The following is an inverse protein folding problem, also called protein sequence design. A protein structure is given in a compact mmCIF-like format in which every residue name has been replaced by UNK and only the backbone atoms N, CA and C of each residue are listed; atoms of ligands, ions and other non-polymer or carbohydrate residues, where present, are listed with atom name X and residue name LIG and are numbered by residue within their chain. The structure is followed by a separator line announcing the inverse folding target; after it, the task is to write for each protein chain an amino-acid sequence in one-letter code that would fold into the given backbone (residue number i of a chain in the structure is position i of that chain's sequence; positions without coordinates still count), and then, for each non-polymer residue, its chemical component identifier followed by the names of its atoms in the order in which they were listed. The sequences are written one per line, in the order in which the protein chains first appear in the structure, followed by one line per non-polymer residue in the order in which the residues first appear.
data_IF_351927301396
#
_entry.id   IF_351927301396
#
_cell.length_a   1.000
_cell.length_b   1.000
_cell.length_c   1.000
_cell.angle_alpha   90.00
_cell.angle_beta   90.00
_cell.angle_gamma   90.00
#
_symmetry.space_group_name_H-M   'P 1'
#
loop_
_entity.id
_entity.type
_entity.pdbx_description
1 polymer ?
#
# COMPACT_ATOMS: atom_id res chain seq x y z
N UNK A 1 -6.28 -17.10 6.12
CA UNK A 1 -5.46 -16.38 5.88
C UNK A 1 -5.47 -15.58 5.20
N UNK A 2 -5.87 -14.50 5.19
CA UNK A 2 -5.77 -13.22 3.77
C UNK A 2 -4.20 -12.57 3.38
N UNK A 3 -4.23 -12.94 2.37
CA UNK A 3 -3.18 -12.50 1.37
C UNK A 3 -3.51 -11.55 0.47
N UNK A 4 -2.12 -10.52 0.78
CA UNK A 4 -2.32 -9.73 0.18
C UNK A 4 -2.34 -9.87 -1.95
N UNK A 5 -2.89 -8.89 -2.44
CA UNK A 5 -2.92 -9.31 -3.35
C UNK A 5 -1.66 -8.87 -4.80
N UNK A 6 -1.32 -9.40 -5.89
CA UNK A 6 -0.19 -9.14 -6.38
C UNK A 6 -0.35 -7.27 -6.78
N UNK A 7 -1.57 -7.00 -6.66
CA UNK A 7 -1.23 -5.44 -6.95
C UNK A 7 -0.82 -4.97 -6.18
N UNK A 8 -1.26 -5.47 -4.60
CA UNK A 8 -1.13 -4.39 -3.97
C UNK A 8 0.84 -4.46 -3.34
N UNK A 9 1.08 -5.82 -3.55
CA UNK A 9 2.52 -6.07 -3.27
C UNK A 9 3.41 -5.33 -3.97
N UNK A 10 3.24 -4.99 -5.50
CA UNK A 10 3.70 -4.12 -6.28
C UNK A 10 3.34 -2.94 -5.88
N UNK A 11 2.44 -2.04 -5.81
CA UNK A 11 2.49 -0.88 -4.71
C UNK A 11 2.99 -0.64 -3.26
N UNK A 12 3.15 -1.71 -2.55
CA UNK A 12 4.29 -1.64 -1.80
C UNK A 12 5.44 -1.25 -2.25
N UNK A 13 6.13 -1.95 -3.02
CA UNK A 13 7.25 -2.01 -3.60
C UNK A 13 7.80 -0.58 -3.74
N UNK A 14 6.70 0.18 -4.70
CA UNK A 14 6.70 1.00 -5.57
C UNK A 14 6.98 2.31 -4.65
N UNK A 15 5.92 2.04 -3.34
CA UNK A 15 6.11 3.02 -2.33
C UNK A 15 7.84 2.88 -1.79
N UNK A 16 8.13 1.78 -1.42
CA UNK A 16 9.77 1.65 -0.24
C UNK A 16 10.51 2.24 -1.57
N UNK A 17 10.59 2.18 -2.77
CA UNK A 17 11.43 2.57 -3.84
C UNK A 17 11.21 4.23 -3.67
N UNK A 18 10.15 4.62 -3.55
CA UNK A 18 9.71 6.32 -3.72
C UNK A 18 10.39 7.15 -2.04
N UNK A 19 10.25 6.43 -1.13
CA UNK A 19 9.98 6.93 0.27
C UNK A 19 10.86 6.63 1.25
N UNK A 20 12.12 5.60 0.64
CA UNK A 20 12.69 4.69 0.99
C UNK A 20 12.02 4.05 2.30
N UNK A 21 11.04 3.65 2.46
CA UNK A 21 10.64 2.81 3.95
C UNK A 21 9.34 2.27 3.26
N UNK A 22 9.03 1.40 4.11
CA UNK A 22 7.81 0.65 4.22
C UNK A 22 6.08 1.47 4.52
N UNK A 23 5.54 1.19 3.73
CA UNK A 23 4.05 2.00 3.91
C UNK A 23 3.74 0.65 5.33
N UNK A 24 2.32 1.82 5.53
CA UNK A 24 1.95 1.41 7.00
C UNK A 24 1.44 -0.23 6.73
N UNK A 25 1.43 -1.69 7.23
CA UNK A 25 1.08 -2.40 6.82
C UNK A 25 -0.59 -2.53 7.13
N UNK A 26 -0.99 -3.58 6.10
CA UNK A 26 -2.64 -3.52 5.89
C UNK A 26 -3.37 -4.14 7.12
N UNK A 27 -2.50 -4.38 8.34
CA UNK A 27 -3.25 -5.29 9.50
C UNK A 27 -2.98 -4.34 10.57
N UNK A 28 -1.98 -3.02 10.05
CA UNK A 28 -1.69 -1.84 11.25
C UNK A 28 -3.40 -0.92 11.46
N UNK A 29 -3.54 -0.34 10.70
CA UNK A 29 -4.98 0.41 10.86
C UNK A 29 -6.14 -0.82 10.17
N UNK A 30 -7.24 -0.10 9.98
CA UNK A 30 -8.56 -1.08 10.18
C UNK A 30 -8.82 -0.22 9.11
N UNK A 31 -8.58 -1.59 7.92
CA UNK A 31 -9.11 -0.94 6.49
C UNK A 31 -10.03 -2.12 6.00
N UNK A 32 -11.08 -1.54 5.60
CA UNK A 32 -12.56 -2.05 5.69
C UNK A 32 -12.37 -3.25 4.06
N UNK A 33 -11.21 -2.75 3.33
CA UNK A 33 -10.91 -3.88 1.96
C UNK A 33 -9.87 -3.78 1.65
N UNK A 34 -9.33 -4.87 1.01
CA UNK A 34 -7.56 -4.30 0.57
C UNK A 34 -7.85 -3.50 -0.11
N UNK A 35 -9.11 -3.34 -0.90
CA UNK A 35 -9.08 -2.11 -2.16
C UNK A 35 -8.50 -0.98 -1.83
N UNK A 36 -9.33 -0.54 -0.54
CA UNK A 36 -8.96 1.00 0.44
C UNK A 36 -7.39 0.88 0.86
N UNK A 37 -6.85 -0.34 0.80
CA UNK A 37 -5.54 -0.32 1.28
C UNK A 37 -4.83 0.34 -0.20
N UNK A 38 -4.98 -0.49 -1.30
CA UNK A 38 -4.47 -0.06 -2.20
C UNK A 38 -4.70 1.17 -2.90
N UNK A 39 -5.91 2.01 -2.96
CA UNK A 39 -5.94 2.84 -3.34
C UNK A 39 -5.23 3.89 -2.34
N UNK A 40 -4.91 4.10 -0.76
CA UNK A 40 -4.24 5.01 -0.22
C UNK A 40 -2.73 4.42 -0.81
N UNK A 41 -2.34 3.63 -1.02
CA UNK A 41 -1.10 3.17 -0.99
C UNK A 41 -0.81 3.63 -2.75
N UNK A 42 -1.98 4.02 -3.62
CA UNK A 42 -2.02 4.32 -4.99
C UNK A 42 -1.68 6.20 -4.42
N UNK A 43 -2.50 6.93 -4.16
CA UNK A 43 -2.54 8.03 -3.77
C UNK A 43 -1.13 8.45 -2.90
N UNK A 44 -0.95 7.76 -1.97
CA UNK A 44 0.63 8.37 -1.62
C UNK A 44 1.83 8.01 -2.67
N UNK A 45 1.69 7.27 -3.70
CA UNK A 45 2.31 7.20 -4.77
C UNK A 45 2.08 8.41 -5.65
N UNK A 46 1.17 8.88 -6.10
CA UNK A 46 0.97 9.44 -6.91
C UNK A 46 1.11 11.25 -6.56
N UNK A 47 1.27 11.13 -4.69
CA UNK A 47 1.12 12.37 -4.64
C UNK A 47 2.26 12.96 -4.73
N UNK A 48 2.87 13.97 -4.95
CA UNK A 48 4.20 13.93 -5.64
C UNK A 48 4.64 15.13 -5.61
N UNK A 49 5.04 14.78 -5.30
CA UNK A 49 5.82 15.02 -6.15
C UNK A 49 5.71 15.84 -5.78
#
# INVERSE_FOLDING_TARGET
MAKLSDEIIKLIEEYKIKYGKKPEPFWYTEWNSQQEYAEYLKKEIEKNN
#
